data_IF_482709286177
#
_entry.id   IF_482709286177
#
_cell.length_a   1.000
_cell.length_b   1.000
_cell.length_c   1.000
_cell.angle_alpha   90.00
_cell.angle_beta   90.00
_cell.angle_gamma   90.00
#
_symmetry.space_group_name_H-M   'P 1'
#
loop_
_entity.id
_entity.type
_entity.pdbx_description
1 polymer ?
#
# COMPACT_ATOMS: atom_id res chain seq x y z
N UNK A 1 6.33 23.17 -7.02
CA UNK A 1 6.12 21.47 -7.20
C UNK A 1 5.17 21.38 -7.46
N UNK A 2 4.46 20.92 -7.89
CA UNK A 2 3.12 19.84 -8.47
C UNK A 2 2.86 18.61 -7.22
N UNK A 3 2.16 18.46 -6.39
CA UNK A 3 1.71 17.84 -5.77
C UNK A 3 1.14 16.65 -6.23
N UNK A 4 1.84 15.94 -6.31
CA UNK A 4 1.31 14.62 -7.63
C UNK A 4 -0.04 13.81 -6.32
N UNK A 5 -1.64 14.51 -6.63
CA UNK A 5 -2.60 13.54 -5.75
C UNK A 5 -2.75 12.16 -6.11
N UNK A 6 -2.41 11.41 -5.18
CA UNK A 6 -2.67 10.28 -4.61
C UNK A 6 -4.32 9.57 -5.21
N UNK A 7 -4.53 8.55 -6.22
CA UNK A 7 -5.92 8.44 -6.08
C UNK A 7 -6.13 6.66 -5.75
N UNK A 8 -7.02 6.70 -5.40
CA UNK A 8 -7.40 4.97 -5.53
C UNK A 8 -7.13 3.94 -6.95
N UNK A 9 -6.51 2.30 -6.43
CA UNK A 9 -6.32 1.77 -7.77
C UNK A 9 -5.26 2.22 -8.80
N UNK A 10 -4.44 2.86 -7.86
CA UNK A 10 -2.79 3.15 -8.32
C UNK A 10 -1.71 2.62 -7.42
N UNK A 11 -0.54 2.60 -7.91
CA UNK A 11 0.47 1.80 -7.20
C UNK A 11 1.50 2.85 -6.22
N UNK A 12 1.62 2.37 -5.65
CA UNK A 12 2.88 3.56 -4.46
C UNK A 12 4.05 2.60 -4.06
N UNK A 13 4.84 3.18 -3.99
CA UNK A 13 5.80 1.95 -3.45
C UNK A 13 6.20 2.57 -1.68
N UNK A 14 6.29 1.51 -0.70
CA UNK A 14 6.68 1.99 0.55
C UNK A 14 8.03 1.26 1.22
N UNK A 15 8.31 2.47 2.12
CA UNK A 15 9.49 2.16 3.03
C UNK A 15 10.70 2.41 1.53
N UNK A 16 12.16 2.09 1.98
CA UNK A 16 13.26 1.76 1.26
C UNK A 16 13.53 0.94 0.16
N UNK A 17 13.18 -0.37 0.49
CA UNK A 17 12.66 -1.84 -0.42
C UNK A 17 11.44 -1.45 -1.22
N UNK A 18 11.37 0.05 -1.32
CA UNK A 18 10.00 0.42 -2.64
C UNK A 18 8.98 -0.96 -2.90
N UNK A 19 8.44 -1.50 -1.58
CA UNK A 19 7.56 -2.05 -1.76
C UNK A 19 6.16 -1.81 -2.67
N UNK A 20 6.18 -2.54 -3.47
CA UNK A 20 4.86 -2.30 -4.46
C UNK A 20 3.33 -2.27 -4.02
N UNK A 21 2.71 -1.15 -3.32
CA UNK A 21 1.31 -1.79 -3.16
C UNK A 21 0.41 -0.76 -3.35
N UNK A 22 -0.63 -1.66 -4.03
CA UNK A 22 -2.19 -0.94 -4.51
C UNK A 22 -3.01 -0.71 -4.08
N UNK A 23 -3.35 0.85 -3.72
CA UNK A 23 -4.07 1.82 -3.04
C UNK A 23 -5.83 1.26 -3.55
N UNK A 24 -6.30 0.80 -2.08
CA UNK A 24 -7.20 0.63 -2.35
C UNK A 24 -8.72 1.27 -1.83
N UNK A 25 -7.96 2.47 -0.77
CA UNK A 25 -9.09 3.15 -0.09
C UNK A 25 -7.76 4.46 0.27
N UNK A 26 -8.60 5.68 0.33
CA UNK A 26 -7.69 6.96 0.38
C UNK A 26 -8.40 7.13 1.96
N UNK A 27 -7.63 7.23 3.10
CA UNK A 27 -8.24 7.52 4.11
C UNK A 27 -7.81 9.69 4.45
N UNK A 28 -6.83 9.73 3.92
CA UNK A 28 -6.52 11.32 4.02
C UNK A 28 -5.63 11.65 3.06
N UNK A 29 -5.19 13.05 2.68
CA UNK A 29 -4.26 13.23 2.12
C UNK A 29 -2.46 12.78 2.38
N UNK A 30 -2.23 12.34 3.38
CA UNK A 30 -1.29 11.45 3.81
C UNK A 30 -1.27 10.08 4.25
N UNK A 31 -2.37 9.17 4.63
CA UNK A 31 -2.74 8.04 5.17
C UNK A 31 -3.94 7.39 4.06
N UNK A 32 -3.43 6.12 3.34
CA UNK A 32 -3.85 5.29 2.82
C UNK A 32 -3.90 3.63 3.52
N UNK A 33 -4.96 3.25 2.96
CA UNK A 33 -5.16 1.44 2.86
C UNK A 33 -4.70 1.11 1.70
N UNK A 34 -4.03 0.18 1.32
CA UNK A 34 -3.38 -0.36 0.73
C UNK A 34 -2.74 -1.76 0.22
N UNK A 35 -2.72 -3.07 -0.80
CA UNK A 35 -2.31 -4.18 -0.38
C UNK A 35 -1.27 -4.25 -1.19
N UNK A 36 -0.25 -5.06 -0.03
CA UNK A 36 0.97 -5.75 -1.07
C UNK A 36 1.28 -6.71 -0.72
N UNK A 37 2.22 -7.82 -1.58
CA UNK A 37 2.60 -8.90 -1.78
C UNK A 37 3.43 -8.51 -0.75
N UNK A 38 3.30 -9.94 0.64
CA UNK A 38 4.34 -9.84 1.92
C UNK A 38 5.17 -11.33 1.18
N UNK A 39 6.23 -11.27 1.05
CA UNK A 39 7.45 -12.76 1.28
C UNK A 39 7.03 -12.90 -0.09
N UNK A 40 6.25 -12.77 -1.17
CA UNK A 40 6.20 -13.39 -2.03
C UNK A 40 5.29 -15.02 -1.55
N UNK A 41 4.22 -14.79 -0.63
CA UNK A 41 3.64 -15.77 -0.10
C UNK A 41 1.94 -14.93 0.16
N UNK A 42 1.91 -14.04 0.82
CA UNK A 42 0.43 -13.75 1.02
C UNK A 42 0.24 -12.32 0.53
N UNK A 43 -0.75 -11.80 0.11
CA UNK A 43 -1.40 -10.28 -0.02
C UNK A 43 -2.41 -9.83 0.93
N UNK A 44 -1.82 -8.90 1.44
CA UNK A 44 -2.47 -8.12 2.84
C UNK A 44 -2.31 -6.55 2.73
N UNK A 45 -3.42 -6.58 2.99
CA UNK A 45 -3.54 -4.90 3.10
C UNK A 45 -3.37 -4.43 4.70
N UNK A 46 -2.59 -3.54 4.90
CA UNK A 46 -2.16 -2.34 5.56
C UNK A 46 -2.41 -1.40 5.81
N UNK A 47 -2.46 0.10 6.69
CA UNK A 47 -2.56 1.39 6.33
C UNK A 47 -0.98 2.00 6.60
N UNK A 48 -0.83 2.66 5.29
CA UNK A 48 0.29 3.54 5.22
C UNK A 48 0.35 4.86 5.26
N UNK A 49 1.28 5.96 5.90
CA UNK A 49 1.37 7.12 5.94
C UNK A 49 2.58 7.46 5.17
N UNK A 50 2.47 8.97 4.80
CA UNK A 50 3.17 9.64 3.89
C UNK A 50 3.96 10.56 5.13
N UNK A 51 5.20 10.21 5.52
CA UNK A 51 6.08 11.02 6.30
C UNK A 51 7.52 11.14 5.50
N UNK A 52 7.65 12.65 5.65
CA UNK A 52 8.75 13.00 4.71
C UNK A 52 8.75 12.66 3.08
N UNK A 53 7.87 12.82 2.38
CA UNK A 53 7.72 12.59 1.10
C UNK A 53 7.72 10.57 0.98
N UNK A 54 7.97 10.02 1.64
CA UNK A 54 8.08 8.56 1.00
C UNK A 54 7.07 7.86 2.36
N UNK A 55 6.21 7.03 1.87
CA UNK A 55 4.98 5.79 2.48
C UNK A 55 5.86 4.93 3.51
N UNK A 56 5.01 4.59 4.66
CA UNK A 56 5.56 4.18 5.68
C UNK A 56 4.80 3.15 5.96
N UNK A 57 4.63 1.90 6.71
CA UNK A 57 3.93 1.66 7.69
C UNK A 57 3.69 2.24 8.79
N UNK A 58 2.15 2.20 8.88
CA UNK A 58 1.49 3.07 9.80
C UNK A 58 1.95 2.91 11.43
N UNK A 59 1.54 1.07 11.32
CA UNK A 59 1.77 0.56 12.55
C UNK A 59 3.07 -0.74 12.51
N UNK A 60 3.84 -0.88 13.57
CA UNK A 60 5.47 -1.51 13.79
C UNK A 60 5.06 -2.87 13.66
N UNK A 61 3.95 -3.31 14.35
CA UNK A 61 3.31 -4.59 14.47
C UNK A 61 2.66 -5.16 13.17
N UNK A 62 1.76 -6.49 12.96
CA UNK A 62 1.56 -7.35 11.77
C UNK A 62 -0.13 -7.03 12.17
N UNK A 63 -0.15 -5.67 11.47
CA UNK A 63 -2.23 -5.46 11.86
C UNK A 63 -2.85 -5.95 10.54
N UNK A 64 -2.24 -6.10 9.49
CA UNK A 64 -2.42 -6.58 8.32
C UNK A 64 -3.60 -8.19 8.01
N UNK A 65 -4.67 -7.45 7.27
CA UNK A 65 -5.49 -8.31 7.18
C UNK A 65 -5.32 -8.57 5.34
N UNK A 66 -5.79 -10.45 5.78
CA UNK A 66 -5.51 -10.72 4.45
C UNK A 66 -6.51 -10.43 2.88
N UNK A 67 -5.78 -10.06 1.59
CA UNK A 67 -6.46 -9.89 0.95
C UNK A 67 -7.46 -10.97 0.40
N UNK A 68 -8.38 -11.05 -0.74
CA UNK A 68 -8.82 -12.23 -1.09
C UNK A 68 -9.21 -11.52 -2.34
N UNK A 69 -9.79 -12.66 -3.18
CA UNK A 69 -10.60 -12.14 -4.53
C UNK A 69 -9.74 -11.81 -5.81
N UNK A 70 -10.25 -10.32 -6.13
CA UNK A 70 -9.34 -9.29 -7.20
C UNK A 70 -8.53 -8.69 -6.70
N UNK A 71 -8.58 -8.32 -5.39
CA UNK A 71 -7.49 -7.52 -4.73
C UNK A 71 -6.45 -8.26 -4.32
N UNK A 72 -6.30 -9.16 -4.54
CA UNK A 72 -5.46 -10.32 -4.05
C UNK A 72 -4.76 -10.84 -4.77
N UNK A 73 -5.28 -11.07 -6.30
CA UNK A 73 -5.13 -11.44 -7.72
C UNK A 73 -3.91 -9.89 -8.21
N UNK A 74 -5.01 -8.79 -8.35
CA UNK A 74 -3.84 -8.08 -8.46
C UNK A 74 -2.75 -7.47 -7.85
N UNK A 75 -2.44 -7.74 -6.45
CA UNK A 75 -1.36 -7.65 -5.65
C UNK A 75 -0.43 -8.44 -5.97
N UNK A 76 -1.02 -10.39 -6.19
CA UNK A 76 0.26 -10.63 -6.80
C UNK A 76 0.87 -10.51 -7.79
N UNK A 77 0.12 -9.56 -8.64
CA UNK A 77 0.24 -9.44 -10.14
C UNK A 77 1.86 -8.54 -9.85
N UNK A 78 1.68 -7.71 -9.32
CA UNK A 78 2.36 -6.31 -9.02
C UNK A 78 2.23 -4.97 -10.28
N UNK A 79 2.43 -4.00 -10.06
CA UNK A 79 2.47 -3.30 -11.40
C UNK A 79 2.96 -3.38 -12.90
#
# INVERSE_FOLDING_TARGET
MSSEMIKENEWIYVGDNRIPAYVINIISATEVLAGYYQNSSKAIKEEFILKNGQWEFKSSGPSGSYLSGSLESIVKRGP
#
